data_IF_541943237328
#
_entry.id   IF_541943237328
#
_cell.length_a   1.000
_cell.length_b   1.000
_cell.length_c   1.000
_cell.angle_alpha   90.00
_cell.angle_beta   90.00
_cell.angle_gamma   90.00
#
_symmetry.space_group_name_H-M   'P 1'
#
loop_
_entity.id
_entity.type
_entity.pdbx_description
1 polymer ?
#
# COMPACT_ATOMS: atom_id res chain seq x y z
N UNK A 1 -32.39 27.94 -13.93
CA UNK A 1 -31.41 28.10 -13.52
C UNK A 1 -30.85 27.95 -12.62
N UNK A 2 -30.85 27.31 -11.44
CA UNK A 2 -30.83 26.16 -10.52
C UNK A 2 -30.19 25.22 -10.38
N UNK A 3 -29.19 24.73 -11.19
CA UNK A 3 -28.58 23.07 -11.46
C UNK A 3 -27.32 23.94 -11.97
N UNK A 4 -26.27 23.68 -10.92
CA UNK A 4 -24.67 24.25 -10.94
C UNK A 4 -24.13 24.84 -9.53
N UNK A 5 -23.65 24.20 -8.83
CA UNK A 5 -22.47 23.45 -8.77
C UNK A 5 -22.41 22.37 -7.29
N UNK A 6 -23.27 21.12 -7.22
CA UNK A 6 -22.07 20.34 -6.74
C UNK A 6 -20.88 20.74 -6.17
N UNK A 7 -21.40 20.22 -4.59
CA UNK A 7 -20.84 19.89 -3.52
C UNK A 7 -19.26 20.10 -3.74
N UNK A 8 -18.83 21.43 -2.94
CA UNK A 8 -17.20 21.34 -2.13
C UNK A 8 -17.23 20.31 -1.11
N UNK A 9 -17.44 19.31 -1.65
CA UNK A 9 -15.94 18.76 -0.77
C UNK A 9 -15.23 17.93 -1.63
N UNK A 10 -13.62 18.33 -1.37
CA UNK A 10 -12.49 17.89 -2.34
C UNK A 10 -12.23 16.43 -2.28
N UNK A 11 -13.04 15.64 -1.93
CA UNK A 11 -12.88 14.31 -1.08
C UNK A 11 -14.00 13.16 -2.12
N UNK A 12 -14.71 14.23 -3.13
CA UNK A 12 -15.79 13.38 -4.07
C UNK A 12 -14.95 13.10 -5.43
N UNK A 13 -13.82 13.92 -5.83
CA UNK A 13 -13.16 13.95 -7.38
C UNK A 13 -12.42 12.76 -7.51
N UNK A 14 -12.05 11.79 -6.02
CA UNK A 14 -10.68 11.04 -5.89
C UNK A 14 -11.00 9.50 -5.45
N UNK A 15 -13.10 9.23 -6.37
CA UNK A 15 -13.27 7.81 -5.83
C UNK A 15 -12.69 6.92 -7.05
N UNK A 16 -12.08 7.45 -8.37
CA UNK A 16 -11.38 6.31 -9.30
C UNK A 16 -9.81 5.79 -9.36
N UNK A 17 -9.10 6.99 -8.80
CA UNK A 17 -7.80 6.72 -8.55
C UNK A 17 -7.13 5.64 -7.40
N UNK A 18 -7.90 5.74 -5.93
CA UNK A 18 -7.66 5.51 -4.47
C UNK A 18 -7.85 4.37 -4.53
N UNK A 19 -9.42 3.49 -4.83
CA UNK A 19 -10.11 2.88 -4.45
C UNK A 19 -9.26 1.78 -3.44
N UNK A 20 -8.48 0.77 -3.22
CA UNK A 20 -7.72 0.88 -2.27
C UNK A 20 -8.07 0.96 -1.10
N UNK A 21 -7.14 2.30 -0.89
CA UNK A 21 -7.14 2.84 0.60
C UNK A 21 -9.00 3.60 1.58
N UNK A 22 -9.63 3.38 0.24
CA UNK A 22 -11.11 3.32 1.07
C UNK A 22 -11.48 2.07 1.91
N UNK A 23 -10.76 1.24 1.62
CA UNK A 23 -11.07 -0.02 2.49
C UNK A 23 -11.00 0.41 3.86
N UNK A 24 -10.13 1.12 4.63
CA UNK A 24 -9.08 1.35 5.44
C UNK A 24 -9.92 2.33 6.47
N UNK A 25 -10.95 2.22 7.24
CA UNK A 25 -11.52 2.59 7.71
C UNK A 25 -11.23 3.47 9.01
N UNK A 26 -12.00 4.61 9.28
CA UNK A 26 -11.46 5.92 10.50
C UNK A 26 -9.75 6.22 10.80
N UNK A 27 -9.18 5.89 9.50
CA UNK A 27 -7.68 6.10 9.63
C UNK A 27 -7.27 7.08 8.72
N UNK A 28 -8.05 8.37 8.67
CA UNK A 28 -8.15 9.04 7.47
C UNK A 28 -6.60 10.14 7.53
N UNK A 29 -6.52 10.47 8.41
CA UNK A 29 -5.47 11.02 8.67
C UNK A 29 -3.97 10.84 8.61
N UNK A 30 -4.05 9.41 8.58
CA UNK A 30 -2.65 8.66 8.51
C UNK A 30 -2.77 8.18 6.90
N UNK A 31 -3.67 7.68 6.40
CA UNK A 31 -3.83 7.72 5.00
C UNK A 31 -2.93 8.56 4.12
N UNK A 32 -3.89 10.47 4.52
CA UNK A 32 -3.52 11.59 4.22
C UNK A 32 -2.03 12.27 3.72
N UNK A 33 -1.48 11.36 5.00
CA UNK A 33 0.05 11.38 5.37
C UNK A 33 1.08 10.06 4.66
N UNK A 34 0.45 9.00 4.32
CA UNK A 34 0.90 8.39 3.47
C UNK A 34 1.08 8.78 2.02
N UNK A 35 -0.04 9.29 1.28
CA UNK A 35 -0.54 9.54 0.26
C UNK A 35 0.43 10.39 0.11
N UNK A 36 0.64 11.74 0.91
CA UNK A 36 1.61 12.81 0.81
C UNK A 36 2.75 12.64 0.28
N UNK A 37 3.17 11.55 1.30
CA UNK A 37 4.92 10.92 1.30
C UNK A 37 4.95 9.98 -0.35
N UNK A 38 3.71 9.31 -0.50
CA UNK A 38 3.90 8.64 -1.95
C UNK A 38 4.20 9.71 -3.16
N UNK A 39 3.73 11.23 -2.68
CA UNK A 39 3.74 12.36 -4.35
C UNK A 39 4.81 12.60 -3.68
N UNK A 40 5.54 12.82 -2.71
CA UNK A 40 7.07 13.28 -2.92
C UNK A 40 8.04 12.24 -3.30
N UNK A 41 8.61 13.00 -4.33
CA UNK A 41 10.29 12.55 -5.10
C UNK A 41 11.04 12.11 -4.05
N UNK A 42 10.94 12.70 -2.68
CA UNK A 42 11.93 12.15 -1.08
C UNK A 42 11.09 11.04 -0.81
N UNK A 43 10.54 9.78 -0.72
CA UNK A 43 9.80 8.79 -0.52
C UNK A 43 10.88 8.11 0.84
N UNK A 44 10.22 7.63 1.60
CA UNK A 44 10.83 6.92 2.52
C UNK A 44 10.77 5.52 2.51
N UNK A 45 11.72 4.95 2.03
CA UNK A 45 12.28 3.58 1.95
C UNK A 45 12.06 2.44 2.84
N UNK A 46 11.42 3.06 3.98
CA UNK A 46 10.63 2.07 5.74
C UNK A 46 9.83 2.41 5.84
N UNK A 47 8.63 1.69 6.38
CA UNK A 47 7.55 1.94 7.38
C UNK A 47 7.16 1.39 7.93
N UNK A 48 6.97 2.02 8.94
CA UNK A 48 6.63 0.59 10.58
C UNK A 48 5.06 1.67 11.00
N UNK A 49 4.53 0.72 11.04
CA UNK A 49 2.79 0.51 11.10
C UNK A 49 2.81 0.70 12.40
N UNK A 50 2.21 1.29 13.70
CA UNK A 50 1.75 1.06 15.03
C UNK A 50 0.35 1.30 15.33
N UNK A 51 -0.02 0.81 16.20
CA UNK A 51 -1.20 1.10 16.80
C UNK A 51 -1.91 -0.37 17.51
N UNK A 52 -3.19 -0.63 18.31
CA UNK A 52 -4.04 -1.77 18.18
C UNK A 52 -4.17 -2.59 17.22
N UNK A 53 -4.22 -4.26 18.04
CA UNK A 53 -4.49 -4.93 17.42
C UNK A 53 -5.99 -4.76 16.08
N UNK A 54 -6.02 -5.15 15.26
CA UNK A 54 -7.53 -4.74 14.04
C UNK A 54 -7.36 -3.34 13.95
N UNK A 55 -6.85 -2.29 14.16
CA UNK A 55 -6.53 -1.19 13.81
C UNK A 55 -6.43 -0.84 11.67
N UNK A 56 -6.23 -2.24 11.20
CA UNK A 56 -5.90 -2.44 9.86
C UNK A 56 -4.52 -2.33 9.27
N UNK A 57 -3.82 -1.93 10.29
CA UNK A 57 -2.02 -2.14 9.91
C UNK A 57 -1.25 -2.80 8.82
N UNK A 58 -1.42 -4.22 8.68
CA UNK A 58 -1.73 -5.29 7.60
C UNK A 58 -2.46 -5.28 6.41
N UNK A 59 -3.47 -4.69 6.46
CA UNK A 59 -4.36 -4.21 5.31
C UNK A 59 -3.69 -2.59 4.82
N UNK A 60 -3.29 -1.58 5.75
CA UNK A 60 -2.45 -0.32 4.90
C UNK A 60 -1.24 -1.46 4.43
N UNK A 61 -0.33 -2.03 5.09
CA UNK A 61 0.84 -2.88 4.54
C UNK A 61 0.47 -2.84 2.72
N UNK A 62 -0.12 -3.72 3.35
CA UNK A 62 -1.06 -4.31 1.69
C UNK A 62 -1.17 -3.43 0.61
N UNK A 63 -2.43 -2.23 0.86
CA UNK A 63 -2.68 -1.15 0.17
C UNK A 63 -1.50 -0.32 -0.24
N UNK A 64 -0.49 -0.08 0.63
CA UNK A 64 0.64 0.53 0.42
C UNK A 64 1.53 -0.04 -0.62
N UNK A 65 1.85 -1.33 -0.50
CA UNK A 65 2.61 -2.15 -1.57
C UNK A 65 1.98 -1.84 -2.96
N UNK A 66 0.48 -2.36 -3.16
CA UNK A 66 -0.62 -2.33 -4.20
C UNK A 66 -0.33 -0.47 -4.91
N UNK A 67 -0.34 0.25 -4.09
CA UNK A 67 -0.18 1.98 -4.44
C UNK A 67 1.78 1.97 -4.82
N UNK A 68 2.22 1.62 -4.08
CA UNK A 68 3.81 1.52 -5.09
C UNK A 68 4.09 0.99 -6.42
N UNK A 69 3.27 -0.28 -6.72
CA UNK A 69 3.63 -0.94 -8.24
C UNK A 69 2.11 -0.71 -9.13
N UNK A 70 1.52 0.57 -8.39
CA UNK A 70 0.25 0.87 -9.07
C UNK A 70 0.72 2.33 -10.12
N UNK A 71 -0.16 2.80 -10.92
CA UNK A 71 0.30 3.52 -11.88
C UNK A 71 -0.49 5.08 -11.36
N UNK A 72 -1.48 4.36 -10.91
CA UNK A 72 -2.58 5.54 -10.31
C UNK A 72 -2.62 5.44 -8.69
N UNK A 73 -1.57 4.99 -7.76
CA UNK A 73 -1.41 4.95 -6.48
C UNK A 73 -2.74 4.12 -5.92
N UNK A 74 -2.96 3.09 -6.32
CA UNK A 74 -3.92 1.98 -5.99
C UNK A 74 -5.33 1.78 -5.90
N UNK A 75 -5.53 1.78 -7.76
CA UNK A 75 -6.62 1.99 -8.35
C UNK A 75 -7.70 0.34 -7.58
N UNK A 76 -7.24 -0.44 -7.73
CA UNK A 76 -7.46 -2.03 -7.15
C UNK A 76 -7.84 -2.94 -8.36
N UNK A 77 -8.02 -2.22 -9.59
CA UNK A 77 -8.01 -3.00 -10.40
C UNK A 77 -7.13 -3.27 -11.64
N UNK A 78 -5.98 -2.52 -11.55
CA UNK A 78 -4.43 -3.82 -12.49
C UNK A 78 -4.22 -4.77 -12.03
N UNK A 79 -3.16 -5.06 -12.63
CA UNK A 79 -2.61 -6.40 -12.62
C UNK A 79 -2.02 -6.70 -11.37
N UNK A 80 -1.42 -5.72 -11.26
CA UNK A 80 -0.24 -5.53 -9.81
C UNK A 80 -0.90 -5.28 -8.81
N UNK A 81 -1.81 -4.48 -8.55
CA UNK A 81 -2.65 -4.38 -7.46
C UNK A 81 -3.88 -5.40 -7.35
N UNK A 82 -4.21 -6.33 -7.97
CA UNK A 82 -4.87 -7.88 -8.10
C UNK A 82 -3.79 -8.81 -7.41
N UNK A 83 -2.65 -9.10 -8.10
CA UNK A 83 -1.24 -9.93 -7.62
C UNK A 83 -1.12 -9.16 -5.95
N UNK A 84 -1.31 -8.27 -5.95
CA UNK A 84 -0.56 -7.92 -4.56
C UNK A 84 -1.33 -8.42 -3.49
N UNK A 85 -2.80 -7.91 -3.53
CA UNK A 85 -3.96 -8.26 -2.75
C UNK A 85 -4.67 -9.45 -2.54
N UNK A 86 -3.92 -10.57 -3.51
CA UNK A 86 -3.74 -11.66 -3.28
C UNK A 86 -2.48 -12.60 -2.80
N UNK A 87 -1.32 -11.89 -2.49
CA UNK A 87 -0.56 -11.93 -1.81
C UNK A 87 0.34 -12.91 -3.08
N UNK A 88 0.27 -12.99 -4.71
CA UNK A 88 0.64 -13.65 -5.38
C UNK A 88 2.14 -12.75 -6.16
N UNK A 89 2.15 -11.68 -5.89
CA UNK A 89 3.43 -10.45 -6.66
C UNK A 89 4.81 -11.10 -6.24
N UNK A 90 5.57 -11.46 -7.56
CA UNK A 90 6.96 -11.86 -7.59
C UNK A 90 7.73 -11.50 -6.78
N UNK A 91 7.67 -10.06 -7.01
CA UNK A 91 8.37 -9.16 -6.01
C UNK A 91 8.33 -8.71 -4.86
N UNK A 92 7.20 -9.06 -4.15
CA UNK A 92 6.81 -8.98 -2.55
C UNK A 92 6.40 -9.86 -1.72
N UNK A 93 7.38 -10.05 -0.74
CA UNK A 93 7.67 -10.75 0.52
C UNK A 93 6.81 -10.59 1.46
N UNK A 94 6.24 -11.98 1.65
CA UNK A 94 5.77 -11.84 3.13
C UNK A 94 6.37 -12.79 4.02
N UNK A 95 7.23 -11.71 5.25
CA UNK A 95 7.80 -12.43 6.15
C UNK A 95 6.91 -12.21 7.33
N UNK A 96 6.44 -13.98 8.18
CA UNK A 96 5.47 -13.69 9.27
C UNK A 96 6.37 -14.35 10.07
N UNK A 97 5.91 -13.93 11.57
CA UNK A 97 6.59 -14.62 12.60
C UNK A 97 6.60 -16.03 12.97
N UNK A 98 7.52 -17.34 12.79
CA UNK A 98 7.26 -18.69 13.45
C UNK A 98 7.00 -18.70 15.23
N UNK A 99 5.56 -18.05 15.33
CA UNK A 99 5.61 -17.85 17.22
C UNK A 99 6.08 -16.90 17.46
N UNK A 100 7.01 -16.52 18.47
CA UNK A 100 7.59 -15.58 18.59
C UNK A 100 8.73 -14.68 18.18
N UNK A 101 9.05 -15.75 17.54
CA UNK A 101 10.62 -16.01 16.50
C UNK A 101 10.42 -15.36 14.60
N UNK A 102 11.03 -14.16 14.22
CA UNK A 102 11.15 -14.30 12.80
C UNK A 102 13.15 -14.87 12.60
N UNK A 103 13.43 -15.96 12.48
CA UNK A 103 14.58 -16.53 12.11
C UNK A 103 15.37 -15.62 10.83
N UNK A 104 16.82 -15.63 11.69
CA UNK A 104 17.87 -14.66 11.34
C UNK A 104 18.14 -15.45 9.40
N UNK A 105 17.72 -16.61 9.25
CA UNK A 105 18.07 -17.31 8.14
C UNK A 105 16.95 -16.67 7.43
N UNK A 106 15.99 -16.96 7.47
CA UNK A 106 14.69 -16.14 6.74
C UNK A 106 15.05 -14.79 6.31
N UNK A 107 15.43 -13.59 7.43
CA UNK A 107 16.34 -12.76 6.68
C UNK A 107 17.23 -12.34 5.96
N UNK A 108 18.28 -13.47 5.84
CA UNK A 108 19.48 -13.41 5.20
C UNK A 108 18.73 -13.92 3.45
N UNK A 109 17.65 -15.42 3.80
CA UNK A 109 17.42 -15.47 2.53
C UNK A 109 16.93 -14.31 1.43
N UNK A 110 15.46 -13.99 1.96
CA UNK A 110 15.14 -12.38 1.76
C UNK A 110 16.18 -11.18 1.42
N UNK A 111 16.80 -11.00 1.42
CA UNK A 111 18.11 -10.30 1.19
C UNK A 111 18.75 -10.29 0.63
N UNK A 112 19.16 -11.85 0.60
CA UNK A 112 19.50 -12.06 -1.31
C UNK A 112 18.79 -11.97 -2.45
N UNK A 113 17.18 -12.31 -1.99
CA UNK A 113 16.24 -12.22 -3.05
C UNK A 113 16.21 -11.20 -3.86
N UNK A 114 15.95 -10.06 -3.11
CA UNK A 114 15.61 -8.71 -2.91
C UNK A 114 17.12 -8.02 -4.00
N UNK A 115 18.37 -8.88 -3.39
CA UNK A 115 19.42 -7.87 -4.89
C UNK A 115 19.58 -8.46 -6.11
N UNK A 116 17.95 -9.00 -6.42
CA UNK A 116 18.07 -9.63 -8.03
C UNK A 116 17.43 -8.30 -8.68
N UNK A 117 17.32 -8.20 -10.08
CA UNK A 117 16.35 -7.17 -10.65
C UNK A 117 15.17 -7.81 -10.46
N UNK A 118 14.23 -7.01 -10.19
CA UNK A 118 12.88 -7.06 -9.97
C UNK A 118 11.86 -8.13 -11.34
N UNK A 119 11.24 -8.89 -11.17
CA UNK A 119 10.52 -9.39 -12.33
C UNK A 119 9.66 -8.41 -13.04
N UNK A 120 8.73 -7.58 -12.17
CA UNK A 120 7.66 -6.90 -12.85
C UNK A 120 7.62 -5.53 -11.93
N UNK A 121 8.07 -5.95 -10.18
CA UNK A 121 8.32 -4.44 -9.32
C UNK A 121 8.60 -3.71 -10.19
N UNK A 122 7.85 -2.05 -9.93
CA UNK A 122 8.25 -0.60 -9.93
C UNK A 122 9.06 0.06 -8.99
N UNK A 123 10.14 0.27 -8.83
CA UNK A 123 10.23 1.56 -8.28
C UNK A 123 10.14 2.84 -8.19
#
# INVERSE_FOLDING_TARGET
MTLLVAINNPMDVLMDETILWSSIIGQNDAIDRILRSLRSEEGSHAWLFVGPRGVGKWTTAKVMAAALNCQENGCGRCVSCGKIMREIHPDIFLIEPEGNFIHIETIRDLLQSVSRKNYEGKI
#
